data_IF_233646482272
#
_entry.id   IF_233646482272
#
_cell.length_a   1.000
_cell.length_b   1.000
_cell.length_c   1.000
_cell.angle_alpha   90.00
_cell.angle_beta   90.00
_cell.angle_gamma   90.00
#
_symmetry.space_group_name_H-M   'P 1'
#
loop_
_entity.id
_entity.type
_entity.pdbx_description
1 polymer ?
#
# COMPACT_ATOMS: atom_id res chain seq x y z
N UNK A 1 -5.99 18.61 9.37
CA UNK A 1 -5.67 17.71 8.73
C UNK A 1 -4.22 17.61 7.52
N UNK A 2 -2.93 17.65 7.71
CA UNK A 2 -1.80 17.67 6.89
C UNK A 2 -1.56 16.98 5.46
N UNK A 3 -2.58 16.04 5.02
CA UNK A 3 -2.05 15.60 3.95
C UNK A 3 -1.73 16.95 2.85
N UNK A 4 -0.92 16.71 1.96
CA UNK A 4 -1.00 17.62 1.42
C UNK A 4 -1.07 17.61 -0.34
N UNK A 5 -1.08 16.27 -0.63
CA UNK A 5 -1.54 15.68 -1.85
C UNK A 5 -1.82 14.22 -1.96
N UNK A 6 -2.45 13.92 -2.41
CA UNK A 6 -3.32 12.51 -2.89
C UNK A 6 -3.15 12.09 -4.27
N UNK A 7 -2.62 10.96 -4.57
CA UNK A 7 -2.54 10.89 -5.78
C UNK A 7 -3.76 9.74 -6.14
N UNK A 8 -4.50 8.97 -7.17
CA UNK A 8 -5.28 7.81 -6.67
C UNK A 8 -4.89 7.10 -8.58
N UNK A 9 -3.98 5.81 -8.41
CA UNK A 9 -4.21 4.64 -9.36
C UNK A 9 -4.89 3.36 -9.10
N UNK A 10 -4.69 2.63 -10.52
CA UNK A 10 -5.16 1.81 -10.35
C UNK A 10 -4.81 0.29 -11.51
N UNK A 11 -4.33 -0.08 -10.45
CA UNK A 11 -3.72 -1.76 -10.71
C UNK A 11 -4.46 -2.49 -12.15
N UNK A 12 -4.01 -3.03 -12.79
CA UNK A 12 -4.39 -3.94 -14.01
C UNK A 12 -3.91 -5.48 -13.50
N UNK A 13 -4.84 -6.67 -13.99
CA UNK A 13 -4.41 -8.33 -13.49
C UNK A 13 -2.97 -8.22 -14.40
N UNK A 14 -2.49 -8.84 -13.12
CA UNK A 14 -0.96 -9.14 -13.17
C UNK A 14 0.20 -8.20 -12.51
N UNK A 15 -0.77 -6.96 -12.13
CA UNK A 15 0.63 -6.10 -11.61
C UNK A 15 0.24 -6.11 -9.93
N UNK A 16 -0.53 -6.89 -9.25
CA UNK A 16 -0.96 -6.55 -8.01
C UNK A 16 0.44 -6.86 -7.35
N UNK A 17 0.70 -8.43 -7.40
CA UNK A 17 2.01 -8.77 -7.23
C UNK A 17 3.01 -8.28 -6.89
N UNK A 18 3.42 -7.81 -7.84
CA UNK A 18 4.67 -7.35 -8.27
C UNK A 18 4.85 -5.58 -7.93
N UNK A 19 3.83 -4.97 -7.81
CA UNK A 19 3.92 -3.92 -7.09
C UNK A 19 3.89 -4.02 -5.62
N UNK A 20 3.20 -4.83 -5.20
CA UNK A 20 3.53 -5.04 -3.79
C UNK A 20 4.09 -5.33 -3.34
N UNK A 21 5.07 -5.77 -3.66
CA UNK A 21 6.80 -6.26 -3.38
C UNK A 21 7.74 -4.74 -3.90
N UNK A 22 6.94 -4.11 -4.84
CA UNK A 22 8.11 -3.13 -4.99
C UNK A 22 7.76 -1.56 -3.72
N UNK A 23 6.41 -1.99 -3.81
CA UNK A 23 6.35 -0.87 -2.00
C UNK A 23 6.89 -0.96 -1.12
N UNK A 24 6.93 -2.34 -0.83
CA UNK A 24 7.31 -3.06 0.58
C UNK A 24 8.99 -3.03 0.15
N UNK A 25 9.81 -3.01 -1.27
CA UNK A 25 10.75 -3.35 -1.10
C UNK A 25 11.17 -4.06 -0.72
N UNK A 26 10.61 -5.27 -1.16
CA UNK A 26 10.63 -6.77 -1.36
C UNK A 26 10.89 -7.62 -2.07
N UNK A 27 11.23 -8.79 -2.36
CA UNK A 27 11.48 -9.58 -3.87
C UNK A 27 12.87 -9.16 -4.22
N UNK A 28 12.22 -9.10 -5.79
CA UNK A 28 13.94 -8.29 -6.22
C UNK A 28 13.79 -6.91 -6.64
N UNK A 29 13.02 -6.58 -5.54
CA UNK A 29 13.54 -5.00 -5.23
C UNK A 29 13.89 -4.64 -4.03
N UNK A 30 14.39 -5.94 -3.11
CA UNK A 30 15.02 -5.33 -1.63
C UNK A 30 16.12 -4.77 -2.14
N UNK A 31 17.39 -5.05 -2.96
CA UNK A 31 17.81 -4.39 -2.81
C UNK A 31 18.59 -2.78 -3.46
N UNK A 32 17.13 -2.33 -3.91
CA UNK A 32 17.04 -0.83 -4.24
C UNK A 32 16.24 -0.21 -3.00
N UNK A 33 16.79 1.25 -2.62
CA UNK A 33 16.04 1.76 -2.41
C UNK A 33 15.57 1.57 -0.37
N UNK A 34 16.48 0.49 -0.27
CA UNK A 34 16.44 0.00 1.06
C UNK A 34 15.90 0.86 2.19
N UNK A 35 17.27 1.93 1.94
CA UNK A 35 17.02 3.17 2.92
C UNK A 35 16.01 4.24 2.92
N UNK A 36 15.05 4.52 2.01
CA UNK A 36 13.87 5.03 1.82
C UNK A 36 12.16 4.23 2.60
N UNK A 37 12.47 3.28 2.65
CA UNK A 37 11.09 2.74 3.46
C UNK A 37 11.34 2.94 5.18
N UNK A 38 10.31 3.62 5.60
CA UNK A 38 10.21 4.06 6.85
C UNK A 38 9.40 3.01 7.64
N UNK A 39 8.20 2.87 7.27
CA UNK A 39 6.72 1.60 7.59
C UNK A 39 6.34 1.17 6.52
N UNK A 40 6.23 -0.60 7.25
CA UNK A 40 4.84 -1.00 6.30
C UNK A 40 4.49 -1.77 6.63
N UNK A 41 2.80 -2.13 6.77
CA UNK A 41 1.98 -2.76 7.38
C UNK A 41 0.75 -3.49 6.28
N UNK A 42 0.18 -4.01 6.75
CA UNK A 42 -0.92 -4.60 6.46
C UNK A 42 -1.97 -5.11 6.97
N UNK A 43 -3.49 -4.91 6.18
CA UNK A 43 -4.33 -5.70 7.55
C UNK A 43 -5.73 -5.74 6.34
N UNK A 44 -6.62 -6.54 6.77
CA UNK A 44 -7.74 -6.83 6.77
C UNK A 44 -7.75 -8.12 5.71
N UNK A 45 -6.64 -8.77 5.42
CA UNK A 45 -6.33 -9.84 4.76
C UNK A 45 -7.45 -11.21 5.11
N UNK A 46 -7.82 -11.84 4.13
CA UNK A 46 -8.19 -12.98 4.38
C UNK A 46 -7.51 -13.90 5.01
N UNK A 47 -7.54 -15.29 5.99
CA UNK A 47 -7.03 -15.75 6.70
C UNK A 47 -5.87 -16.49 5.73
N UNK A 48 -6.03 -17.22 4.64
CA UNK A 48 -5.42 -17.41 4.04
C UNK A 48 -4.10 -16.58 3.89
N UNK A 49 -4.49 -15.94 3.39
CA UNK A 49 -3.29 -14.65 2.95
C UNK A 49 -2.53 -13.88 4.61
N UNK A 50 -3.09 -14.10 5.49
CA UNK A 50 -2.67 -13.21 6.85
C UNK A 50 -1.44 -13.27 7.09
N UNK A 51 -0.63 -14.74 6.93
CA UNK A 51 0.97 -14.48 7.30
C UNK A 51 1.99 -13.89 5.93
N UNK A 52 1.18 -14.01 5.00
CA UNK A 52 2.05 -13.24 3.72
C UNK A 52 0.75 -12.99 2.73
N UNK A 53 0.91 -11.44 2.92
CA UNK A 53 -0.06 -10.64 1.78
C UNK A 53 0.04 -11.01 0.17
N UNK A 54 1.19 -11.42 -0.35
CA UNK A 54 1.74 -11.52 -1.21
C UNK A 54 0.82 -12.85 -1.84
N UNK A 55 0.24 -13.30 -1.10
CA UNK A 55 -0.59 -14.57 -1.80
C UNK A 55 -1.89 -13.76 -2.19
N UNK A 56 -2.25 -12.88 -1.37
CA UNK A 56 -3.59 -12.09 -1.64
C UNK A 56 -3.64 -11.66 -3.14
N UNK A 57 -2.54 -10.52 -3.07
CA UNK A 57 -2.31 -9.84 -4.57
C UNK A 57 -2.04 -11.03 -5.54
N UNK A 58 -1.07 -12.48 -5.56
CA UNK A 58 -1.02 -13.02 -6.73
C UNK A 58 -2.50 -13.76 -6.87
N UNK A 59 -3.17 -14.24 -6.00
CA UNK A 59 -5.14 -14.77 -6.22
C UNK A 59 -5.35 -13.77 -7.21
N UNK A 60 -5.29 -12.44 -6.49
CA UNK A 60 -6.25 -11.12 -7.53
C UNK A 60 -5.78 -11.39 -8.41
N UNK A 61 -4.53 -11.39 -8.94
CA UNK A 61 -3.62 -11.47 -10.43
C UNK A 61 -4.17 -12.55 -11.29
N UNK A 62 -4.31 -13.64 -10.23
CA UNK A 62 -4.76 -15.02 -11.38
C UNK A 62 -6.51 -15.05 -11.82
N UNK A 63 -7.17 -14.66 -10.35
CA UNK A 63 -8.68 -14.67 -10.61
C UNK A 63 -9.06 -13.86 -10.95
N UNK A 64 -8.91 -12.44 -11.34
CA UNK A 64 -9.68 -11.26 -11.96
C UNK A 64 -9.71 -11.38 -12.94
N UNK A 65 -10.83 -10.84 -13.48
CA UNK A 65 -11.17 -10.58 -15.04
C UNK A 65 -10.21 -10.22 -15.60
N UNK A 66 -10.04 -10.74 -17.36
CA UNK A 66 -8.69 -9.91 -18.11
C UNK A 66 -8.90 -8.53 -17.84
N UNK A 67 -10.02 -7.73 -18.19
CA UNK A 67 -9.98 -6.11 -17.97
C UNK A 67 -10.35 -5.87 -16.40
N UNK A 68 -10.21 -6.44 -15.33
CA UNK A 68 -10.40 -6.00 -13.88
C UNK A 68 -9.34 -5.13 -13.57
N UNK A 69 -9.64 -4.88 -12.68
CA UNK A 69 -8.67 -4.02 -11.68
C UNK A 69 -8.34 -4.92 -10.61
N UNK A 70 -7.21 -5.23 -10.19
CA UNK A 70 -6.81 -5.91 -9.08
C UNK A 70 -6.11 -5.42 -8.02
N UNK A 71 -5.88 -3.72 -8.16
CA UNK A 71 -5.77 -3.15 -6.64
C UNK A 71 -5.97 -1.38 -7.31
N UNK A 72 -6.44 -0.67 -6.10
CA UNK A 72 -6.22 0.80 -6.38
C UNK A 72 -5.18 1.49 -5.44
N UNK A 73 -4.71 2.35 -5.61
CA UNK A 73 -3.62 2.59 -4.63
C UNK A 73 -3.87 4.55 -4.68
N UNK A 74 -4.01 4.76 -3.35
CA UNK A 74 -3.32 5.72 -2.84
C UNK A 74 -2.06 6.31 -2.97
N UNK A 75 -1.18 7.18 -3.64
CA UNK A 75 -0.06 7.90 -3.13
C UNK A 75 0.01 9.05 -2.52
N UNK A 76 -0.16 9.05 -0.98
CA UNK A 76 -0.33 10.34 -0.12
C UNK A 76 1.19 11.20 0.03
N UNK A 77 1.39 12.34 0.01
CA UNK A 77 2.41 13.28 -0.23
C UNK A 77 2.14 13.39 1.39
N UNK A 78 3.30 12.97 2.50
CA UNK A 78 2.69 13.29 4.26
C UNK A 78 4.21 14.56 4.51
N UNK A 79 3.61 15.57 5.42
CA UNK A 79 3.96 16.97 5.72
C UNK A 79 5.81 16.03 6.33
N UNK A 80 6.45 16.96 6.13
CA UNK A 80 8.39 16.25 6.38
C UNK A 80 8.14 17.40 7.58
N UNK A 81 7.44 17.83 8.02
CA UNK A 81 7.50 18.72 9.28
C UNK A 81 7.29 17.58 10.47
N UNK A 82 6.56 16.53 10.23
CA UNK A 82 5.73 15.68 11.36
C UNK A 82 7.49 14.40 11.79
N UNK A 83 7.36 14.09 12.72
CA UNK A 83 8.27 12.82 13.01
C UNK A 83 7.49 11.41 12.32
N UNK A 84 8.70 10.71 12.11
CA UNK A 84 8.58 9.13 11.38
C UNK A 84 6.82 8.85 12.41
N UNK A 85 7.04 9.09 13.68
CA UNK A 85 5.80 8.20 14.32
C UNK A 85 4.43 9.15 14.49
N UNK A 86 4.65 10.23 14.05
CA UNK A 86 3.34 11.56 13.74
C UNK A 86 2.76 11.10 12.15
N UNK A 87 3.68 10.97 10.98
CA UNK A 87 3.27 10.26 10.05
C UNK A 87 2.76 8.47 10.20
N UNK A 88 2.70 7.76 10.98
CA UNK A 88 1.81 6.76 11.17
C UNK A 88 1.24 6.95 11.52
N UNK A 89 1.07 7.65 12.79
CA UNK A 89 -0.24 7.92 13.33
C UNK A 89 -1.42 8.83 12.64
N UNK A 90 -0.80 9.23 11.45
CA UNK A 90 -1.65 10.08 10.38
C UNK A 90 -2.13 9.23 9.54
N UNK A 91 -1.65 8.31 8.68
CA UNK A 91 -1.85 7.39 7.52
C UNK A 91 -2.82 6.15 8.38
N UNK A 92 -2.62 5.78 9.96
CA UNK A 92 -3.77 5.00 10.47
C UNK A 92 -5.19 5.58 10.44
N UNK A 93 -4.86 6.52 10.63
CA UNK A 93 -6.25 7.66 10.84
C UNK A 93 -6.46 7.79 9.98
N UNK A 94 -6.15 7.52 8.67
CA UNK A 94 -7.08 7.93 7.58
C UNK A 94 -7.44 6.44 6.70
N UNK A 95 -6.52 5.43 6.97
CA UNK A 95 -7.25 4.22 7.07
C UNK A 95 -7.91 3.90 7.63
N UNK A 96 -8.29 4.08 8.98
CA UNK A 96 -9.44 3.76 9.31
C UNK A 96 -10.79 4.20 9.25
N UNK A 97 -10.33 5.72 8.81
CA UNK A 97 -11.46 6.43 8.73
C UNK A 97 -11.76 6.21 6.76
N UNK A 98 -11.30 5.83 5.81
CA UNK A 98 -11.44 5.31 4.19
C UNK A 98 -11.92 3.76 3.89
N UNK A 99 -10.70 2.95 4.90
CA UNK A 99 -10.96 1.92 4.69
C UNK A 99 -11.80 1.08 5.31
N UNK A 100 -10.97 1.16 7.08
CA UNK A 100 -11.99 0.23 7.86
C UNK A 100 -11.30 -0.97 7.93
N UNK A 101 -12.18 -1.55 8.40
CA UNK A 101 -12.52 -3.54 7.94
C UNK A 101 -12.79 -3.54 6.93
N UNK A 102 -13.04 -2.86 5.90
CA UNK A 102 -13.92 -3.33 4.72
C UNK A 102 -12.86 -4.01 3.82
N UNK A 103 -11.88 -3.75 3.58
CA UNK A 103 -11.08 -4.24 2.35
C UNK A 103 -9.49 -4.95 2.78
N UNK A 104 -9.09 -5.64 1.96
CA UNK A 104 -7.63 -6.05 2.17
C UNK A 104 -6.75 -4.85 1.78
N UNK A 105 -5.70 -4.45 2.46
CA UNK A 105 -4.82 -3.24 2.09
C UNK A 105 -3.39 -3.67 2.47
N UNK A 106 -2.23 -3.08 1.92
CA UNK A 106 -1.27 -2.80 2.31
C UNK A 106 -0.38 -1.37 2.07
N UNK A 107 0.21 -1.24 3.09
CA UNK A 107 0.42 -0.18 3.30
C UNK A 107 2.43 0.09 3.44
N UNK A 108 2.82 1.11 2.65
CA UNK A 108 4.17 1.61 2.99
C UNK A 108 4.59 3.08 3.00
N UNK A 109 4.92 3.51 3.76
CA UNK A 109 5.74 4.77 3.67
C UNK A 109 7.28 4.67 3.19
N UNK A 110 7.42 5.23 2.07
CA UNK A 110 9.07 5.60 2.07
C UNK A 110 9.13 7.27 2.32
N UNK A 111 10.68 7.38 2.29
CA UNK A 111 11.02 8.67 2.74
C UNK A 111 12.15 8.73 1.79
N UNK A 112 12.46 9.30 0.95
CA UNK A 112 13.43 9.68 0.06
C UNK A 112 13.93 10.56 0.21
N UNK A 113 15.00 11.05 0.35
CA UNK A 113 15.28 12.62 0.11
C UNK A 113 15.08 13.49 -1.66
N UNK A 114 14.66 14.74 -1.68
CA UNK A 114 14.93 15.19 -2.89
C UNK A 114 16.00 15.77 -3.01
N UNK A 115 15.66 16.42 -4.57
CA UNK A 115 17.24 16.78 -5.01
C UNK A 115 17.80 17.85 -3.87
N UNK A 116 16.97 18.74 -3.01
CA UNK A 116 17.51 19.82 -1.90
C UNK A 116 18.00 18.80 -1.03
N UNK A 117 18.48 17.74 -0.44
CA UNK A 117 18.56 16.92 0.05
C UNK A 117 17.26 17.02 1.29
N UNK A 118 16.28 17.25 1.46
CA UNK A 118 15.36 17.45 1.94
C UNK A 118 14.56 16.12 2.12
N UNK A 119 13.66 15.73 3.60
CA UNK A 119 13.47 14.78 3.34
C UNK A 119 11.74 14.88 2.54
N UNK A 120 11.14 13.72 2.23
CA UNK A 120 10.25 13.73 0.76
C UNK A 120 8.89 12.60 1.32
N UNK A 121 8.41 12.25 2.33
CA UNK A 121 7.95 11.13 2.82
C UNK A 121 6.41 11.17 1.82
N UNK A 122 6.20 10.15 1.65
CA UNK A 122 4.96 9.96 1.15
C UNK A 122 4.19 8.29 1.38
N UNK A 123 2.87 8.15 1.59
CA UNK A 123 2.58 7.05 1.58
C UNK A 123 2.17 5.71 0.37
N UNK A 124 2.35 4.95 0.15
CA UNK A 124 1.76 3.87 -0.91
C UNK A 124 0.45 3.23 -0.37
N UNK A 125 -0.68 3.18 -0.38
CA UNK A 125 -1.77 2.76 0.01
C UNK A 125 -2.42 1.84 -0.86
N UNK A 126 -2.07 0.72 -1.06
CA UNK A 126 -3.10 -0.67 -2.07
C UNK A 126 -3.72 -1.02 -1.72
N UNK A 127 -5.12 -0.88 -2.20
CA UNK A 127 -6.26 -2.41 -1.74
C UNK A 127 -6.93 -2.70 -2.64
N UNK A 128 -7.54 -3.47 -2.23
CA UNK A 128 -9.33 -4.50 -3.35
C UNK A 128 -10.26 -3.84 -2.58
N UNK A 129 -11.07 -3.44 -3.53
CA UNK A 129 -11.97 -3.12 -3.23
C UNK A 129 -13.33 -4.33 -3.28
N UNK A 130 -13.04 -5.18 -3.25
CA UNK A 130 -13.87 -6.93 -3.23
C UNK A 130 -14.33 -6.97 -1.56
N UNK A 131 -15.29 -6.91 -1.30
CA UNK A 131 -15.61 -6.96 0.23
C UNK A 131 -15.12 -8.49 0.37
N UNK A 132 -14.81 -9.13 2.23
CA UNK A 132 -14.96 -9.71 2.31
C UNK A 132 -16.14 -10.86 2.93
N UNK A 133 -16.47 -10.84 2.16
CA UNK A 133 -18.06 -11.80 2.60
C UNK A 133 -18.06 -13.38 2.64
N UNK A 134 -16.79 -14.34 2.87
CA UNK A 134 -16.78 -15.39 2.78
C UNK A 134 -16.82 -15.78 1.76
N UNK A 135 -16.91 -15.51 0.51
CA UNK A 135 -17.10 -16.27 -1.02
C UNK A 135 -15.85 -15.78 -1.44
N UNK A 136 -14.91 -16.66 -2.15
CA UNK A 136 -13.67 -16.61 -2.37
C UNK A 136 -14.12 -16.12 -4.59
N UNK A 137 -12.99 -14.95 -4.70
CA UNK A 137 -13.42 -14.63 -5.92
C UNK A 137 -12.37 -14.77 -6.66
#
# INVERSE_FOLDING_TARGET
MAIARLSVKVGKVGKASAHAEYIERDGRYEKEKLNDLEHAVYGNMPTWAEANPNLFWQAADLYERKNGSTYREFEIALPRELSPEQRIELIEDFIDQEIGTKYPYQLAIHNPKAMDGLEQPHAHLMFNERLQDGIER
#
